data_IF_190665729814
#
_entry.id   IF_190665729814
#
_cell.length_a   1.000
_cell.length_b   1.000
_cell.length_c   1.000
_cell.angle_alpha   90.00
_cell.angle_beta   90.00
_cell.angle_gamma   90.00
#
_symmetry.space_group_name_H-M   'P 1'
#
loop_
_entity.id
_entity.type
_entity.pdbx_description
1 polymer ?
#
# COMPACT_ATOMS: atom_id res chain seq x y z
N UNK A 1 25.11 3.15 5.61
CA UNK A 1 24.13 2.41 5.38
C UNK A 1 23.13 2.92 5.54
N UNK A 2 22.13 2.79 4.59
CA UNK A 2 20.94 3.51 4.04
C UNK A 2 20.27 2.07 5.08
N UNK A 3 19.23 2.42 5.79
CA UNK A 3 18.01 1.72 6.45
C UNK A 3 17.40 1.43 5.55
N UNK A 4 17.33 -0.28 5.08
CA UNK A 4 15.83 -0.74 4.06
C UNK A 4 14.42 0.35 4.61
N UNK A 5 13.77 0.63 5.50
CA UNK A 5 12.55 1.25 6.02
C UNK A 5 12.72 2.79 5.30
N UNK A 6 13.97 3.10 5.76
CA UNK A 6 14.36 5.21 5.25
C UNK A 6 13.89 4.90 3.35
N UNK A 7 14.98 4.06 2.92
CA UNK A 7 14.31 3.87 1.35
C UNK A 7 13.57 3.57 0.93
N UNK A 8 12.57 2.68 1.23
CA UNK A 8 11.46 2.41 1.12
C UNK A 8 10.13 3.45 1.11
N UNK A 9 10.37 4.10 2.28
CA UNK A 9 9.92 5.29 2.24
C UNK A 9 10.24 6.44 1.13
N UNK A 10 11.12 6.77 0.66
CA UNK A 10 11.47 7.22 -0.31
C UNK A 10 11.33 6.62 -1.76
N UNK A 11 11.15 5.69 -2.09
CA UNK A 11 10.97 4.92 -3.23
C UNK A 11 9.06 4.99 -3.30
N UNK A 12 8.41 4.81 -2.11
CA UNK A 12 6.94 5.07 -1.90
C UNK A 12 6.76 6.49 -2.70
N UNK A 13 7.55 7.51 -1.95
CA UNK A 13 7.67 9.00 -2.58
C UNK A 13 7.50 9.04 -4.08
N UNK A 14 8.67 8.60 -4.52
CA UNK A 14 9.00 8.65 -5.86
C UNK A 14 8.21 7.91 -6.76
N UNK A 15 7.27 6.84 -6.52
CA UNK A 15 6.00 6.25 -7.29
C UNK A 15 4.73 7.21 -7.28
N UNK A 16 4.85 7.62 -5.95
CA UNK A 16 3.55 9.17 -5.98
C UNK A 16 3.85 10.05 -6.81
N UNK A 17 5.25 10.47 -6.85
CA UNK A 17 5.69 11.67 -8.18
C UNK A 17 5.96 11.07 -8.94
N UNK A 18 6.02 10.12 -9.46
CA UNK A 18 6.55 10.13 -11.34
C UNK A 18 6.46 8.52 -11.62
N UNK A 19 5.60 7.51 -10.88
CA UNK A 19 5.00 6.05 -11.02
C UNK A 19 4.40 6.33 -12.53
N UNK A 20 5.33 6.43 -13.88
CA UNK A 20 4.83 5.56 -15.12
C UNK A 20 6.58 5.77 -15.73
N UNK A 21 7.11 5.12 -15.03
CA UNK A 21 8.60 4.47 -15.29
C UNK A 21 9.10 4.50 -17.25
N UNK A 22 7.90 3.81 -17.49
CA UNK A 22 7.55 3.21 -19.15
C UNK A 22 6.23 4.51 -19.92
N UNK A 23 5.87 4.88 -19.24
CA UNK A 23 4.59 5.54 -20.15
C UNK A 23 4.53 7.39 -20.29
N UNK A 24 4.44 8.03 -21.37
CA UNK A 24 4.59 9.24 -21.29
C UNK A 24 3.45 9.94 -20.69
N UNK A 25 2.00 9.28 -20.32
CA UNK A 25 1.59 9.84 -19.94
C UNK A 25 0.91 8.47 -18.49
N UNK A 26 1.15 9.46 -17.66
CA UNK A 26 1.27 8.77 -16.04
C UNK A 26 -0.35 8.60 -16.24
N UNK A 27 -0.64 6.83 -15.72
CA UNK A 27 -1.97 7.12 -15.11
C UNK A 27 -2.33 6.97 -13.71
N UNK A 28 -3.53 7.76 -13.19
CA UNK A 28 -3.53 7.57 -11.53
C UNK A 28 -3.43 6.16 -11.10
N UNK A 29 -2.39 6.34 -10.03
CA UNK A 29 -1.51 5.88 -8.95
C UNK A 29 -1.80 5.58 -7.38
N UNK A 30 -2.14 4.34 -6.82
CA UNK A 30 -2.21 4.35 -5.34
C UNK A 30 -0.99 3.76 -5.09
N UNK A 31 -0.49 3.91 -4.45
CA UNK A 31 1.25 3.42 -4.00
C UNK A 31 1.14 3.30 -2.57
N UNK A 32 0.99 2.03 -2.20
CA UNK A 32 1.20 1.38 -0.69
C UNK A 32 2.51 0.60 -0.03
N UNK A 33 2.66 1.24 0.86
CA UNK A 33 4.39 0.42 1.32
C UNK A 33 3.81 -0.96 2.34
N UNK A 34 4.91 -1.98 2.03
CA UNK A 34 4.65 -2.43 3.08
C UNK A 34 2.99 -3.86 3.26
N UNK A 35 3.19 -4.24 2.07
CA UNK A 35 1.50 -4.58 1.73
C UNK A 35 1.66 -6.05 1.45
N UNK A 36 1.05 -6.88 1.98
CA UNK A 36 0.83 -8.87 2.10
C UNK A 36 -0.57 -9.44 2.66
N UNK A 37 -0.44 -10.41 2.37
CA UNK A 37 -1.22 -11.63 2.99
C UNK A 37 -0.76 -12.13 4.23
N UNK A 38 -1.06 -13.21 5.10
CA UNK A 38 -0.56 -14.16 5.17
C UNK A 38 0.87 -14.70 5.13
N UNK A 39 0.84 -14.73 3.68
CA UNK A 39 1.69 -16.08 2.67
C UNK A 39 2.96 -14.86 2.08
N UNK A 40 2.28 -14.19 1.62
CA UNK A 40 3.35 -12.73 1.01
C UNK A 40 3.21 -11.53 1.34
N UNK A 41 4.49 -10.70 1.33
CA UNK A 41 5.02 -9.19 1.68
C UNK A 41 5.37 -8.78 0.67
N UNK A 42 5.02 -7.65 -0.20
CA UNK A 42 5.90 -6.82 -0.92
C UNK A 42 5.80 -5.45 -0.38
N UNK A 43 7.00 -4.74 -0.50
CA UNK A 43 7.95 -4.03 0.01
C UNK A 43 6.99 -2.40 -0.61
N UNK A 44 6.76 -2.19 -1.52
CA UNK A 44 6.16 -1.41 -1.87
C UNK A 44 5.05 -2.26 -3.28
N UNK A 45 3.75 -1.67 -3.43
CA UNK A 45 2.83 -2.03 -3.97
C UNK A 45 2.01 -0.38 -5.08
N UNK A 46 2.11 -0.61 -6.38
CA UNK A 46 1.34 0.62 -7.12
C UNK A 46 0.41 -0.06 -7.52
N UNK A 47 -0.79 0.47 -7.42
CA UNK A 47 -2.50 0.41 -7.80
C UNK A 47 -2.64 1.37 -9.21
N UNK A 48 -2.31 1.29 -10.55
CA UNK A 48 -2.81 1.99 -11.55
C UNK A 48 -4.26 1.70 -11.85
N UNK A 49 -4.90 2.91 -11.32
CA UNK A 49 -6.94 3.13 -11.36
C UNK A 49 -7.34 3.26 -12.74
N UNK A 50 -8.22 2.87 -12.94
CA UNK A 50 -9.43 2.98 -13.77
C UNK A 50 -9.85 4.72 -12.83
N UNK A 51 -9.68 5.85 -14.02
CA UNK A 51 -10.12 7.21 -13.14
C UNK A 51 -12.07 7.09 -13.04
N UNK A 52 -12.88 6.28 -13.75
CA UNK A 52 -14.18 6.81 -13.84
C UNK A 52 -14.54 5.36 -12.49
N UNK A 53 -14.01 3.89 -12.94
CA UNK A 53 -13.68 3.41 -11.58
C UNK A 53 -13.44 3.61 -10.27
N UNK A 54 -12.52 4.44 -10.19
CA UNK A 54 -11.75 5.14 -8.92
C UNK A 54 -12.92 5.53 -8.40
N UNK A 55 -13.41 6.98 -9.51
CA UNK A 55 -14.11 7.84 -8.75
C UNK A 55 -15.89 6.92 -7.82
N UNK A 56 -16.18 6.08 -8.96
CA UNK A 56 -17.10 5.02 -8.69
C UNK A 56 -16.48 4.44 -7.05
N UNK A 57 -15.75 4.09 -7.18
CA UNK A 57 -15.36 2.93 -5.54
C UNK A 57 -15.12 4.40 -4.53
N UNK A 58 -15.30 5.94 -4.76
CA UNK A 58 -14.96 6.47 -3.63
C UNK A 58 -16.21 6.78 -2.94
N UNK A 59 -17.18 6.34 -4.13
CA UNK A 59 -18.31 6.63 -3.60
C UNK A 59 -18.59 6.21 -2.50
N UNK A 60 -18.11 4.25 -2.40
CA UNK A 60 -18.13 3.86 -0.98
C UNK A 60 -17.64 4.06 0.12
N UNK A 61 -16.96 5.57 0.28
CA UNK A 61 -16.11 5.85 1.31
C UNK A 61 -14.89 5.78 1.51
N UNK A 62 -13.95 6.27 2.27
CA UNK A 62 -12.82 6.39 2.16
C UNK A 62 -11.79 4.88 3.31
N UNK A 63 -12.96 4.28 3.77
CA UNK A 63 -12.70 3.15 4.59
C UNK A 63 -12.62 1.87 3.18
N UNK A 64 -11.20 1.21 3.20
CA UNK A 64 -11.12 -0.93 2.72
C UNK A 64 -12.46 -1.11 3.16
N UNK A 65 -12.58 -2.13 2.44
CA UNK A 65 -13.59 -3.31 2.35
C UNK A 65 -12.30 -4.53 2.33
N UNK A 66 -12.46 -5.18 3.44
CA UNK A 66 -11.81 -6.43 3.76
C UNK A 66 -12.60 -7.36 2.83
N UNK A 67 -12.42 -8.78 3.04
CA UNK A 67 -12.68 -9.91 1.72
C UNK A 67 -14.13 -10.10 1.94
N UNK A 68 -14.59 -10.25 3.41
CA UNK A 68 -16.30 -10.68 4.32
C UNK A 68 -17.03 -9.22 3.06
N UNK A 69 -16.81 -7.77 3.53
CA UNK A 69 -17.17 -6.94 3.19
C UNK A 69 -17.29 -6.84 1.44
N UNK A 70 -16.32 -7.73 0.78
CA UNK A 70 -16.32 -7.18 -0.71
C UNK A 70 -16.70 -8.12 -1.70
N UNK A 71 -17.08 -9.79 -0.52
CA UNK A 71 -18.26 -10.55 -0.94
C UNK A 71 -19.48 -9.97 -1.12
N UNK A 72 -19.91 -9.53 -0.09
CA UNK A 72 -21.22 -9.05 0.24
C UNK A 72 -21.36 -7.77 -1.13
N UNK A 73 -20.58 -6.89 -1.16
CA UNK A 73 -20.71 -5.97 -1.84
C UNK A 73 -20.83 -6.21 -3.20
N UNK A 74 -19.96 -6.83 -3.87
CA UNK A 74 -19.52 -7.06 -5.03
C UNK A 74 -21.31 -8.10 -5.80
N UNK A 75 -21.55 -9.42 -4.56
CA UNK A 75 -22.69 -10.14 -4.93
C UNK A 75 -24.07 -9.74 -4.66
N UNK A 76 -24.18 -8.38 -3.84
CA UNK A 76 -25.45 -7.60 -3.92
C UNK A 76 -26.35 -7.90 -5.04
N UNK A 77 -27.61 -8.15 -4.96
CA UNK A 77 -28.22 -8.17 -6.11
C UNK A 77 -28.73 -6.67 -6.24
N UNK A 78 -29.63 -6.02 -7.38
CA UNK A 78 -30.34 -4.66 -7.28
C UNK A 78 -31.62 -4.67 -6.66
N UNK A 79 -32.13 -6.23 -6.67
CA UNK A 79 -33.79 -6.41 -5.79
C UNK A 79 -33.45 -6.82 -4.57
N UNK A 80 -34.02 -6.70 -3.66
CA UNK A 80 -34.13 -7.70 -2.31
C UNK A 80 -34.36 -8.80 -2.67
N UNK A 81 -33.55 -9.78 -1.84
CA UNK A 81 -33.51 -11.01 -1.80
C UNK A 81 -32.67 -11.31 -0.61
N UNK A 82 -33.11 -12.36 0.34
CA UNK A 82 -32.84 -13.09 1.00
C UNK A 82 -30.92 -13.60 1.37
N UNK A 83 -30.39 -13.24 2.29
CA UNK A 83 -28.88 -12.96 1.57
C UNK A 83 -28.29 -13.96 1.63
N UNK A 84 -28.88 -15.60 2.23
CA UNK A 84 -28.43 -16.38 1.59
C UNK A 84 -28.70 -17.56 -0.07
N UNK A 85 -29.75 -16.75 -0.47
CA UNK A 85 -29.77 -16.56 -1.72
C UNK A 85 -28.76 -15.81 -3.26
N UNK A 86 -29.28 -15.38 -2.25
CA UNK A 86 -28.15 -13.76 -3.25
C UNK A 86 -26.59 -13.52 -3.41
N UNK A 87 -26.43 -14.20 -2.33
CA UNK A 87 -23.88 -14.24 -1.97
C UNK A 87 -23.90 -15.83 -2.07
N UNK A 88 -22.81 -15.97 -2.75
CA UNK A 88 -21.87 -16.58 -2.58
C UNK A 88 -21.68 -17.72 -1.85
N UNK A 89 -22.15 -19.01 -2.16
CA UNK A 89 -21.99 -20.02 -0.74
C UNK A 89 -20.61 -20.10 -0.36
N UNK A 90 -20.57 -19.73 1.07
CA UNK A 90 -18.91 -20.26 1.80
C UNK A 90 -19.21 -21.36 2.06
N UNK A 91 -17.30 -21.56 2.35
CA UNK A 91 -16.36 -22.75 2.62
C UNK A 91 -16.57 -22.85 3.88
N UNK A 92 -17.51 -22.08 5.02
CA UNK A 92 -17.73 -21.56 6.20
C UNK A 92 -18.80 -21.55 6.72
N UNK A 93 -19.26 -21.37 8.03
CA UNK A 93 -20.73 -21.23 8.43
C UNK A 93 -21.10 -19.75 8.07
N UNK A 94 -22.32 -19.88 7.68
CA UNK A 94 -23.46 -18.82 7.26
C UNK A 94 -23.46 -17.95 8.41
N UNK A 95 -23.23 -17.96 9.91
CA UNK A 95 -23.59 -16.98 10.67
C UNK A 95 -22.09 -15.82 10.47
N UNK A 96 -20.91 -16.17 10.10
CA UNK A 96 -19.76 -15.01 9.86
C UNK A 96 -20.28 -13.87 8.26
N UNK A 97 -21.00 -14.76 7.18
CA UNK A 97 -21.55 -13.86 6.40
C UNK A 97 -23.08 -12.95 6.61
N UNK A 98 -23.76 -13.63 7.25
CA UNK A 98 -24.78 -12.73 8.34
C UNK A 98 -23.96 -11.33 8.95
N UNK A 99 -22.85 -11.87 9.83
CA UNK A 99 -22.20 -10.69 10.68
C UNK A 99 -21.28 -9.40 9.68
N UNK A 100 -20.79 -10.39 8.47
CA UNK A 100 -20.44 -9.47 7.67
C UNK A 100 -21.74 -8.77 6.90
N UNK A 101 -23.05 -9.03 6.50
CA UNK A 101 -24.25 -8.36 5.83
C UNK A 101 -24.50 -7.20 6.85
N UNK A 102 -24.63 -7.46 7.97
CA UNK A 102 -24.84 -6.68 8.84
C UNK A 102 -23.99 -5.14 9.00
N UNK A 103 -22.31 -5.98 8.92
CA UNK A 103 -20.92 -4.51 8.99
C UNK A 103 -21.41 -3.64 7.76
N UNK A 104 -21.47 -4.47 6.51
CA UNK A 104 -21.88 -3.67 5.10
C UNK A 104 -22.70 -2.73 5.17
N UNK A 105 -24.28 -3.03 5.92
CA UNK A 105 -25.57 -2.38 6.21
C UNK A 105 -25.11 -1.13 7.17
N UNK A 106 -24.86 -1.53 8.02
CA UNK A 106 -23.95 -0.58 9.34
C UNK A 106 -22.89 0.48 9.08
N UNK A 107 -22.27 0.24 7.59
CA UNK A 107 -21.34 1.03 6.44
C UNK A 107 -22.28 1.83 5.64
N UNK A 108 -23.41 1.49 5.48
CA UNK A 108 -23.73 2.11 4.17
C UNK A 108 -23.26 1.49 2.57
N UNK A 109 -22.95 0.59 2.83
CA UNK A 109 -22.61 -0.10 1.76
C UNK A 109 -23.22 -1.19 0.70
N UNK A 110 -24.66 -1.46 1.44
CA UNK A 110 -25.91 -2.38 0.93
C UNK A 110 -26.54 -1.77 1.51
N UNK A 111 -27.84 -1.80 1.09
CA UNK A 111 -29.09 -1.39 1.88
C UNK A 111 -29.51 -3.13 2.56
N UNK A 112 -30.05 -3.19 3.69
CA UNK A 112 -30.96 -4.16 4.55
C UNK A 112 -31.72 -4.15 5.43
N UNK A 113 -32.76 -5.22 4.93
CA UNK A 113 -34.17 -5.22 6.03
C UNK A 113 -34.85 -6.30 6.64
N UNK A 114 -35.51 -6.20 7.08
CA UNK A 114 -36.03 -7.89 7.70
C UNK A 114 -37.52 -8.12 7.59
N UNK A 115 -37.89 -9.16 6.81
CA UNK A 115 -39.20 -9.23 6.30
C UNK A 115 -39.27 -11.06 6.12
N UNK A 116 -40.30 -11.33 6.54
CA UNK A 116 -40.93 -12.86 6.81
C UNK A 116 -39.48 -13.33 7.82
N UNK A 117 -38.94 -12.71 9.17
CA UNK A 117 -37.68 -13.37 9.74
C UNK A 117 -36.52 -13.49 8.66
N UNK A 118 -36.38 -13.37 7.59
CA UNK A 118 -35.16 -13.34 7.28
C UNK A 118 -34.22 -12.02 6.79
N UNK A 119 -32.99 -11.83 6.63
CA UNK A 119 -32.54 -10.90 6.25
C UNK A 119 -32.41 -10.31 5.01
N UNK A 120 -32.73 -9.43 4.38
CA UNK A 120 -32.11 -9.55 2.88
C UNK A 120 -31.61 -8.33 2.56
N UNK A 121 -31.25 -8.48 1.97
CA UNK A 121 -30.28 -7.03 1.39
C UNK A 121 -30.75 -7.23 -0.34
N UNK A 122 -29.65 -5.63 -0.62
CA UNK A 122 -29.71 -5.70 -1.86
C UNK A 122 -28.45 -4.22 -2.08
N UNK A 123 -28.16 -4.22 -3.59
CA UNK A 123 -26.81 -3.25 -3.08
C UNK A 123 -27.55 -1.71 -3.62
N UNK A 124 -26.29 -0.83 -3.22
CA UNK A 124 -27.15 0.72 -2.89
C UNK A 124 -26.78 1.18 -4.71
N UNK A 125 -25.53 0.83 -5.39
CA UNK A 125 -24.72 0.78 -6.18
C UNK A 125 -24.02 -0.46 -6.73
N UNK A 126 -23.14 -0.88 -7.96
CA UNK A 126 -22.34 -1.70 -8.27
C UNK A 126 -21.41 -1.25 -7.98
N UNK A 127 -20.43 -2.62 -7.21
CA UNK A 127 -18.84 -2.27 -6.94
C UNK A 127 -18.12 -1.99 -8.36
N UNK A 128 -17.01 -1.27 -8.70
CA UNK A 128 -16.34 -1.03 -9.82
C UNK A 128 -15.62 -1.75 -10.16
N UNK A 129 -14.93 -1.97 -11.10
CA UNK A 129 -13.67 -2.81 -11.33
C UNK A 129 -12.96 -1.32 -11.68
N UNK A 130 -12.05 -1.08 -10.72
CA UNK A 130 -11.47 0.42 -10.59
C UNK A 130 -9.69 0.06 -10.85
N UNK A 131 -9.26 -1.86 -10.95
CA UNK A 131 -7.85 -1.43 -10.82
C UNK A 131 -7.70 -2.22 -12.45
N UNK A 132 -6.67 -1.02 -13.14
CA UNK A 132 -5.95 -1.72 -14.22
C UNK A 132 -4.69 -2.40 -14.38
N UNK A 133 -3.74 -2.32 -13.06
CA UNK A 133 -2.76 -2.91 -13.00
C UNK A 133 -2.32 -3.04 -11.39
N UNK A 134 -1.73 -3.81 -10.73
CA UNK A 134 -1.26 -4.44 -9.43
C UNK A 134 0.49 -4.19 -9.84
N UNK A 135 1.25 -3.22 -9.76
CA UNK A 135 2.67 -3.50 -9.61
C UNK A 135 3.42 -3.66 -8.16
N UNK A 136 4.29 -4.48 -8.19
CA UNK A 136 5.08 -5.38 -7.15
C UNK A 136 6.49 -4.61 -6.73
N UNK A 137 7.19 -3.57 -6.50
CA UNK A 137 8.36 -3.34 -6.39
C UNK A 137 9.08 -3.91 -4.55
N UNK A 138 9.88 -4.73 -5.02
CA UNK A 138 10.79 -5.06 -4.16
C UNK A 138 12.16 -4.27 -3.65
N UNK A 139 12.39 -3.78 -2.71
CA UNK A 139 13.64 -2.68 -2.23
C UNK A 139 14.47 -3.01 -1.89
N UNK A 140 15.45 -2.80 -2.71
CA UNK A 140 16.89 -3.59 -2.40
C UNK A 140 18.14 -2.80 -2.60
N UNK A 141 18.35 -1.77 -1.50
CA UNK A 141 19.16 -0.41 -1.70
C UNK A 141 21.02 -0.66 -1.86
N UNK A 142 20.78 -2.20 -1.57
CA UNK A 142 22.19 -2.53 -1.40
C UNK A 142 22.38 -3.73 -2.18
N UNK A 143 21.71 -3.82 -3.64
CA UNK A 143 21.69 -5.21 -4.82
C UNK A 143 23.09 -5.42 -4.83
N UNK A 144 23.98 -6.38 -3.97
CA UNK A 144 25.05 -6.99 -4.05
C UNK A 144 24.53 -8.62 -5.38
N UNK A 145 25.81 -9.06 -5.98
CA UNK A 145 25.55 -10.31 -6.46
C UNK A 145 24.94 -11.52 -5.48
N UNK A 146 25.38 -11.47 -4.04
CA UNK A 146 24.54 -12.70 -3.28
C UNK A 146 23.30 -12.44 -2.99
N UNK A 147 23.14 -11.21 -2.89
CA UNK A 147 21.40 -10.07 -2.54
C UNK A 147 20.85 -10.57 -3.98
N UNK A 148 21.48 -10.66 -4.77
CA UNK A 148 20.56 -11.14 -6.22
C UNK A 148 20.04 -12.22 -6.13
N UNK A 149 20.83 -12.81 -6.32
CA UNK A 149 20.47 -14.35 -6.25
C UNK A 149 19.50 -14.76 -5.23
N UNK A 150 19.56 -14.87 -3.97
CA UNK A 150 18.80 -14.52 -2.84
C UNK A 150 17.34 -14.21 -3.11
N UNK A 151 17.69 -12.87 -3.71
CA UNK A 151 16.43 -12.57 -4.05
C UNK A 151 15.37 -13.24 -5.25
N UNK A 152 16.14 -13.48 -6.41
CA UNK A 152 15.86 -14.11 -7.73
C UNK A 152 14.83 -15.26 -7.36
N UNK A 153 15.02 -16.04 -6.02
CA UNK A 153 14.53 -17.31 -6.22
C UNK A 153 13.12 -16.90 -5.66
N UNK A 154 12.61 -15.71 -4.78
CA UNK A 154 11.84 -15.22 -4.35
C UNK A 154 10.95 -14.84 -5.55
N UNK A 155 11.34 -13.77 -6.16
CA UNK A 155 11.14 -13.29 -7.70
C UNK A 155 10.38 -13.92 -8.63
N UNK A 156 10.82 -15.19 -8.79
CA UNK A 156 10.58 -15.79 -9.62
C UNK A 156 9.33 -16.90 -9.09
N UNK A 157 9.11 -17.15 -7.75
CA UNK A 157 7.74 -17.48 -7.35
C UNK A 157 6.90 -16.49 -7.28
N UNK A 158 6.93 -15.11 -7.27
CA UNK A 158 6.07 -14.71 -7.44
C UNK A 158 5.44 -13.83 -8.79
N UNK A 159 6.57 -14.30 -10.21
CA UNK A 159 6.16 -14.50 -11.07
C UNK A 159 5.27 -15.24 -11.28
N UNK A 160 6.06 -16.36 -11.15
CA UNK A 160 5.03 -17.72 -11.12
C UNK A 160 3.44 -17.83 -10.86
N UNK A 161 3.36 -17.30 -9.78
CA UNK A 161 1.85 -16.89 -9.04
C UNK A 161 1.19 -16.25 -9.88
N UNK A 162 1.58 -15.03 -10.28
CA UNK A 162 1.00 -14.30 -11.52
C UNK A 162 0.13 -12.75 -10.70
N UNK A 163 0.68 -12.48 -9.26
CA UNK A 163 -0.68 -12.20 -8.42
C UNK A 163 0.12 -10.50 -9.14
N UNK A 164 0.91 -9.83 -8.98
CA UNK A 164 1.24 -8.82 -9.82
C UNK A 164 1.01 -8.80 -11.45
N UNK A 165 0.68 -7.41 -12.00
CA UNK A 165 0.84 -7.12 -13.35
C UNK A 165 2.24 -7.22 -14.11
N UNK A 166 3.37 -6.67 -13.20
CA UNK A 166 4.51 -6.02 -13.01
C UNK A 166 5.23 -6.14 -11.35
N UNK A 167 6.74 -7.01 -11.86
CA UNK A 167 7.59 -7.12 -10.77
C UNK A 167 9.10 -6.16 -10.79
N UNK A 168 9.18 -5.51 -9.89
CA UNK A 168 10.79 -4.69 -10.09
C UNK A 168 11.26 -4.97 -8.28
N UNK A 169 12.68 -4.56 -9.09
CA UNK A 169 13.59 -4.21 -7.93
C UNK A 169 13.92 -2.85 -8.00
N UNK A 170 13.66 -1.86 -6.86
CA UNK A 170 14.61 -0.67 -6.73
C UNK A 170 15.76 -0.87 -6.53
N UNK A 171 17.11 -0.53 -6.73
CA UNK A 171 18.22 -0.11 -5.60
C UNK A 171 18.85 1.08 -5.90
N UNK A 172 20.10 1.22 -4.98
CA UNK A 172 20.33 2.51 -4.98
C UNK A 172 21.53 2.55 -6.60
N UNK A 173 21.72 3.89 -6.81
CA UNK A 173 22.51 3.83 -7.64
C UNK A 173 23.99 3.90 -7.31
N UNK A 174 25.10 3.18 -8.31
CA UNK A 174 26.29 2.83 -7.04
C UNK A 174 27.40 3.90 -8.63
N UNK A 175 26.21 4.67 -9.26
CA UNK A 175 27.36 5.46 -10.63
C UNK A 175 28.20 4.60 -11.54
N UNK A 176 27.79 3.34 -11.49
CA UNK A 176 28.42 2.06 -12.32
C UNK A 176 27.28 1.65 -13.29
N UNK A 177 27.44 1.61 -14.59
CA UNK A 177 26.62 0.40 -15.03
C UNK A 177 25.94 -1.07 -14.33
N UNK A 178 24.84 -1.48 -14.53
CA UNK A 178 24.37 -2.79 -13.44
C UNK A 178 25.70 -4.09 -13.75
N UNK A 179 26.67 -4.38 -13.01
CA UNK A 179 27.20 -5.43 -13.85
C UNK A 179 26.09 -6.15 -14.68
N UNK A 180 26.63 -6.85 -15.56
CA UNK A 180 26.00 -8.60 -16.24
C UNK A 180 25.34 -9.67 -15.60
N UNK A 181 26.27 -9.86 -14.61
CA UNK A 181 26.04 -11.31 -14.01
C UNK A 181 24.92 -10.37 -12.81
N UNK A 182 24.87 -8.94 -12.50
CA UNK A 182 23.79 -8.83 -11.45
C UNK A 182 22.28 -9.34 -12.02
N UNK A 183 22.45 -8.68 -13.02
CA UNK A 183 20.90 -9.07 -13.93
C UNK A 183 20.97 -10.24 -14.36
N UNK A 184 21.35 -11.12 -14.62
CA UNK A 184 21.38 -12.58 -14.72
C UNK A 184 20.81 -13.30 -13.73
N UNK A 185 21.48 -12.65 -12.30
CA UNK A 185 20.88 -13.41 -11.10
C UNK A 185 19.05 -13.29 -10.77
N UNK A 186 18.67 -11.77 -11.71
CA UNK A 186 17.20 -12.05 -11.16
C UNK A 186 16.49 -13.02 -12.56
N UNK A 187 15.04 -12.92 -12.47
CA UNK A 187 14.13 -13.46 -13.65
C UNK A 187 14.11 -12.39 -14.49
N UNK A 188 14.14 -12.95 -15.94
CA UNK A 188 14.37 -11.69 -16.90
C UNK A 188 12.51 -10.91 -17.16
N UNK A 189 11.76 -11.42 -16.74
CA UNK A 189 10.60 -10.99 -16.53
C UNK A 189 10.66 -9.78 -15.15
N UNK A 190 11.63 -9.52 -14.74
CA UNK A 190 11.54 -8.30 -13.30
C UNK A 190 12.58 -6.92 -13.84
N UNK A 191 11.81 -6.35 -14.07
CA UNK A 191 12.02 -4.64 -13.69
C UNK A 191 13.06 -4.28 -12.63
N UNK A 192 13.94 -3.55 -13.18
CA UNK A 192 14.99 -2.90 -12.62
C UNK A 192 14.94 -1.50 -12.29
N UNK A 193 14.77 -0.93 -11.39
CA UNK A 193 15.43 0.68 -11.00
C UNK A 193 16.29 1.01 -9.83
N UNK A 194 17.34 2.07 -10.75
CA UNK A 194 18.15 2.38 -9.97
C UNK A 194 17.30 3.91 -9.33
N UNK A 195 18.08 4.41 -8.22
CA UNK A 195 17.67 5.56 -7.71
C UNK A 195 18.71 6.19 -7.12
N UNK A 196 18.78 7.34 -6.96
CA UNK A 196 19.86 8.47 -6.37
C UNK A 196 18.91 9.28 -5.45
N UNK A 197 18.57 8.95 -4.13
CA UNK A 197 18.02 9.95 -3.22
C UNK A 197 19.15 10.84 -2.26
N UNK A 198 20.60 10.56 -2.91
CA UNK A 198 21.68 11.27 -2.27
C UNK A 198 21.22 13.51 -2.01
N UNK A 199 20.75 13.71 -2.82
CA UNK A 199 20.11 14.86 -3.02
C UNK A 199 18.74 15.14 -2.45
N UNK A 200 17.45 13.97 -2.34
CA UNK A 200 16.66 14.16 -2.07
C UNK A 200 15.69 13.24 -2.43
N UNK A 201 14.01 13.48 -2.63
CA UNK A 201 13.47 12.38 -3.31
C UNK A 201 12.69 13.26 -4.60
N UNK A 202 12.85 13.38 -5.87
CA UNK A 202 12.08 14.45 -6.73
C UNK A 202 11.61 13.29 -7.65
N UNK A 203 10.83 13.52 -8.76
CA UNK A 203 10.00 13.00 -9.78
C UNK A 203 11.17 11.88 -10.89
N UNK A 204 12.85 12.87 -10.90
CA UNK A 204 13.87 12.32 -11.54
C UNK A 204 14.48 11.69 -10.33
N UNK A 205 14.44 10.81 -9.47
CA UNK A 205 15.21 10.35 -8.85
C UNK A 205 15.07 8.90 -8.47
N UNK A 206 14.40 8.79 -10.00
CA UNK A 206 15.10 6.89 -10.25
C UNK A 206 14.70 6.84 -11.70
N UNK A 207 15.44 6.10 -11.99
CA UNK A 207 15.62 5.71 -13.72
C UNK A 207 15.85 3.86 -14.07
N UNK A 208 15.01 3.77 -15.28
CA UNK A 208 14.95 2.30 -16.03
C UNK A 208 16.12 1.52 -15.81
N UNK A 209 16.66 0.82 -15.61
CA UNK A 209 17.92 0.03 -16.00
C UNK A 209 17.49 -1.24 -16.53
N UNK A 210 16.46 -2.01 -16.39
CA UNK A 210 16.19 -2.81 -17.14
C UNK A 210 14.12 -3.01 -16.83
N UNK A 211 13.67 -3.16 -18.21
CA UNK A 211 12.42 -2.79 -18.57
C UNK A 211 11.85 -4.58 -17.51
N UNK A 212 10.28 -4.68 -17.15
CA UNK A 212 9.78 -5.89 -16.63
C UNK A 212 9.02 -6.52 -18.14
N UNK A 213 8.88 -7.28 -17.96
CA UNK A 213 8.00 -8.41 -19.07
C UNK A 213 6.44 -8.19 -18.38
N UNK A 214 5.39 -8.02 -19.29
CA UNK A 214 3.99 -7.92 -18.79
C UNK A 214 3.83 -9.45 -17.98
N UNK A 215 3.33 -9.70 -16.86
CA UNK A 215 3.08 -11.03 -15.88
C UNK A 215 1.74 -11.39 -16.13
N UNK A 216 1.09 -10.76 -17.00
CA UNK A 216 -0.46 -11.40 -17.39
C UNK A 216 -0.54 -13.10 -17.51
N UNK A 217 -1.26 -13.17 -16.66
CA UNK A 217 -1.37 -14.96 -17.76
C UNK A 217 -2.22 -15.58 -18.58
N UNK A 218 -1.94 -15.81 -19.48
CA UNK A 218 -3.04 -16.32 -21.07
C UNK A 218 -3.95 -17.27 -20.88
N UNK A 219 -3.98 -17.41 -19.41
CA UNK A 219 -5.79 -18.24 -18.75
C UNK A 219 -5.91 -16.93 -17.95
N UNK A 220 -6.14 -15.61 -18.20
CA UNK A 220 -7.23 -14.89 -17.49
C UNK A 220 -8.32 -15.11 -17.06
N UNK A 221 -8.96 -15.71 -16.52
CA UNK A 221 -10.24 -16.55 -16.48
C UNK A 221 -11.40 -15.09 -16.76
N UNK A 222 -12.43 -14.70 -17.33
CA UNK A 222 -13.58 -14.14 -17.14
C UNK A 222 -14.30 -13.53 -16.53
N UNK A 223 -13.64 -13.69 -15.03
CA UNK A 223 -13.83 -12.95 -13.97
C UNK A 223 -12.91 -12.55 -13.05
N UNK A 224 -12.33 -11.42 -12.46
CA UNK A 224 -11.20 -11.11 -11.76
C UNK A 224 -11.30 -11.61 -10.70
N UNK A 225 -9.50 -12.56 -10.33
CA UNK A 225 -9.67 -12.71 -9.59
C UNK A 225 -9.75 -12.06 -8.02
N UNK A 226 -10.70 -12.78 -6.81
CA UNK A 226 -11.07 -11.75 -5.54
C UNK A 226 -10.01 -11.13 -4.64
N UNK A 227 -8.88 -12.06 -4.93
CA UNK A 227 -7.40 -11.68 -4.77
C UNK A 227 -7.07 -9.90 -4.89
N UNK A 228 -7.27 -10.30 -6.23
CA UNK A 228 -7.01 -8.92 -6.54
C UNK A 228 -7.24 -7.73 -5.62
N UNK A 229 -8.62 -7.80 -5.95
CA UNK A 229 -9.38 -6.30 -5.35
C UNK A 229 -9.59 -6.73 -3.58
N UNK A 230 -9.29 -7.41 -2.56
CA UNK A 230 -8.52 -7.88 -1.22
C UNK A 230 -7.36 -7.02 -1.46
N UNK A 231 -6.74 -6.99 -2.32
CA UNK A 231 -5.18 -5.95 -1.91
C UNK A 231 -5.34 -4.73 -2.31
N UNK A 232 -5.92 -4.32 -3.51
CA UNK A 232 -6.57 -3.00 -3.95
C UNK A 232 -6.71 -2.42 -2.77
N UNK A 233 -8.14 -3.20 -2.20
CA UNK A 233 -8.89 -2.23 -1.22
C UNK A 233 -8.04 -2.24 -0.01
N UNK A 234 -7.02 -3.15 -0.07
CA UNK A 234 -6.28 -3.10 1.47
C UNK A 234 -5.12 -2.11 0.91
N UNK A 235 -4.43 -1.53 -0.13
CA UNK A 235 -3.93 -0.35 -0.71
C UNK A 235 -4.85 0.72 -0.42
N UNK A 236 -5.90 0.94 -0.81
CA UNK A 236 -6.48 2.09 -0.66
C UNK A 236 -6.98 2.02 0.84
N UNK A 237 -7.44 1.68 1.72
CA UNK A 237 -7.47 1.96 3.06
C UNK A 237 -6.47 2.24 3.66
N UNK A 238 -5.28 1.22 3.45
CA UNK A 238 -3.90 1.60 4.39
C UNK A 238 -3.39 2.87 4.02
N UNK A 239 -3.40 3.48 2.83
CA UNK A 239 -3.05 4.15 1.44
C UNK A 239 -1.03 4.12 1.53
N UNK A 240 -0.54 5.58 2.20
CA UNK A 240 0.65 4.81 2.60
C UNK A 240 0.29 4.99 4.22
N UNK A 241 0.86 3.79 4.48
CA UNK A 241 0.67 3.30 5.98
C UNK A 241 1.37 4.49 6.74
N UNK A 242 1.33 4.92 7.75
CA UNK A 242 1.72 6.77 8.11
C UNK A 242 2.72 5.30 9.16
N UNK A 243 4.19 5.33 8.74
CA UNK A 243 5.07 4.62 9.55
C UNK A 243 4.89 5.63 11.03
N UNK A 244 4.05 6.51 11.34
CA UNK A 244 3.82 7.26 12.64
C UNK A 244 3.27 5.29 13.66
N UNK A 245 2.36 4.74 12.87
CA UNK A 245 1.94 3.72 13.70
C UNK A 245 2.74 2.79 14.14
N UNK A 246 4.55 2.97 13.80
CA UNK A 246 4.92 1.75 13.62
C UNK A 246 6.64 2.67 14.40
N UNK A 247 6.02 3.45 14.74
CA UNK A 247 7.81 4.84 15.18
C UNK A 247 6.81 5.43 16.23
N UNK A 248 7.72 6.32 16.96
CA UNK A 248 7.49 6.93 18.31
C UNK A 248 7.51 8.09 17.84
N UNK A 249 6.22 8.70 17.37
CA UNK A 249 6.47 10.50 17.05
C UNK A 249 6.14 11.30 18.36
N UNK A 250 5.87 10.92 19.66
CA UNK A 250 5.77 10.57 20.65
C UNK A 250 7.01 10.86 21.35
N UNK A 251 8.25 10.19 21.19
CA UNK A 251 9.57 10.26 21.86
C UNK A 251 10.06 11.41 21.24
N UNK A 252 10.97 12.27 22.26
CA UNK A 252 11.53 13.34 22.06
C UNK A 252 12.48 13.37 21.16
N UNK A 253 12.88 12.11 21.45
CA UNK A 253 14.34 12.33 20.31
C UNK A 253 13.85 12.08 18.55
N UNK A 254 12.50 11.79 18.67
CA UNK A 254 12.02 11.80 17.25
C UNK A 254 11.86 13.24 16.45
N UNK A 255 12.35 12.98 15.06
CA UNK A 255 12.68 14.33 14.49
C UNK A 255 12.02 13.43 12.92
N UNK A 256 11.33 14.49 12.48
CA UNK A 256 10.67 14.41 11.11
C UNK A 256 11.71 15.24 9.95
N UNK A 257 12.91 14.32 9.51
CA UNK A 257 13.62 15.43 8.17
C UNK A 257 13.16 15.13 6.92
N UNK A 258 13.36 16.29 6.27
CA UNK A 258 13.02 16.30 5.14
C UNK A 258 13.98 15.58 3.96
N UNK A 259 13.54 15.18 2.94
CA UNK A 259 14.75 14.68 2.01
C UNK A 259 13.58 15.10 0.60
N UNK A 260 13.94 16.61 0.16
CA UNK A 260 13.77 17.38 -0.75
C UNK A 260 11.87 16.92 -0.84
N UNK A 261 11.12 16.08 -1.56
CA UNK A 261 9.86 16.49 -1.63
C UNK A 261 9.15 14.85 -0.43
N UNK A 262 10.46 14.35 -0.12
CA UNK A 262 9.86 13.42 1.24
C UNK A 262 10.38 13.59 2.47
N UNK A 263 10.08 12.58 3.17
CA UNK A 263 10.13 12.96 4.91
C UNK A 263 10.64 11.56 5.28
N UNK A 264 11.05 11.39 6.01
CA UNK A 264 12.02 10.48 6.80
C UNK A 264 11.94 10.66 8.22
N UNK A 265 11.78 9.43 8.95
CA UNK A 265 11.61 9.61 10.53
C UNK A 265 13.26 9.83 10.91
N UNK A 266 13.51 10.39 12.17
CA UNK A 266 15.33 10.21 12.30
C UNK A 266 14.93 10.14 13.78
N UNK A 267 16.01 9.61 13.93
CA UNK A 267 15.92 9.50 15.85
C UNK A 267 17.38 10.10 15.99
N UNK A 268 17.30 11.00 17.40
CA UNK A 268 18.36 12.43 17.67
C UNK A 268 19.37 11.39 18.58
N UNK A 269 18.72 10.52 19.24
CA UNK A 269 19.65 9.69 19.86
C UNK A 269 20.62 8.72 19.49
N UNK A 270 19.91 7.95 18.32
CA UNK A 270 20.43 7.46 17.42
C UNK A 270 21.32 7.76 16.49
N UNK A 271 21.14 8.58 16.20
CA UNK A 271 21.90 9.50 14.90
C UNK A 271 21.27 8.91 13.46
N UNK A 272 20.04 8.02 13.33
CA UNK A 272 19.71 7.49 12.42
C UNK A 272 18.31 7.38 12.19
N UNK A 273 17.75 6.68 11.11
CA UNK A 273 16.98 6.16 10.25
C UNK A 273 16.42 5.02 11.88
N UNK A 274 15.64 5.20 12.17
CA UNK A 274 15.38 3.95 13.25
C UNK A 274 13.92 2.75 12.71
N UNK A 275 14.52 1.84 12.69
CA UNK A 275 13.59 0.60 12.70
C UNK A 275 12.27 0.71 13.53
N UNK A 276 11.19 0.05 13.40
CA UNK A 276 9.76 -0.33 14.24
C UNK A 276 10.26 -0.93 15.35
N UNK A 277 11.11 -2.10 15.38
CA UNK A 277 11.40 -2.71 16.12
C UNK A 277 12.66 -1.74 17.15
N UNK A 278 13.20 -1.09 16.68
CA UNK A 278 14.26 -0.28 17.61
C UNK A 278 13.34 0.91 18.32
N UNK A 279 12.35 0.93 17.86
CA UNK A 279 11.32 1.96 18.06
C UNK A 279 9.84 0.92 19.55
N UNK A 280 10.30 -0.12 19.29
CA UNK A 280 9.67 -0.69 20.56
C UNK A 280 9.24 -0.21 21.82
N UNK A 281 8.57 -0.71 22.58
CA UNK A 281 8.41 -0.41 23.53
C UNK A 281 9.11 -0.26 24.66
N UNK A 282 10.40 -1.27 24.66
CA UNK A 282 11.42 -1.47 25.08
C UNK A 282 13.32 -0.88 24.63
N UNK A 283 12.64 0.32 24.10
CA UNK A 283 13.79 1.48 23.57
C UNK A 283 14.18 2.12 25.01
N UNK A 284 15.18 1.87 25.68
CA UNK A 284 16.13 2.79 26.40
C UNK A 284 16.26 4.42 26.52
N UNK A 285 16.37 4.74 25.18
CA UNK A 285 15.92 5.99 24.99
C UNK A 285 15.07 6.68 24.65
N UNK A 286 13.75 5.89 25.01
CA UNK A 286 12.44 6.47 24.95
C UNK A 286 12.04 7.32 26.11
N UNK A 287 11.88 9.11 25.55
CA UNK A 287 11.35 9.90 26.66
C UNK A 287 10.25 10.84 25.87
N UNK A 288 9.06 10.48 26.69
CA UNK A 288 7.68 11.22 26.15
C UNK A 288 7.93 12.25 26.07
N UNK A 289 7.11 12.88 24.80
CA UNK A 289 7.46 14.18 24.31
C UNK A 289 5.45 14.44 23.67
N UNK A 290 5.30 15.36 24.72
CA UNK A 290 4.80 15.79 25.73
C UNK A 290 5.13 15.08 27.16
N UNK A 291 5.94 15.46 28.37
CA UNK A 291 6.10 14.70 28.76
C UNK A 291 4.76 14.34 29.71
N UNK A 292 4.38 13.34 30.24
CA UNK A 292 3.15 12.77 30.83
C UNK A 292 1.93 13.69 31.64
N UNK A 293 2.93 14.68 32.07
CA UNK A 293 2.10 15.60 33.18
C UNK A 293 2.15 16.92 32.51
N UNK A 294 2.37 17.30 30.91
CA UNK A 294 2.43 18.38 30.16
C UNK A 294 1.04 17.82 28.88
N UNK A 295 0.60 16.85 29.29
CA UNK A 295 -0.27 16.58 27.85
C UNK A 295 -1.57 17.02 27.99
N UNK A 296 -2.21 18.01 28.85
CA UNK A 296 -3.55 18.62 28.82
C UNK A 296 -3.04 19.77 28.69
N UNK A 297 -3.31 21.07 27.87
CA UNK A 297 -2.93 21.94 27.27
C UNK A 297 -2.14 22.55 26.38
N UNK A 298 -1.87 24.02 25.82
CA UNK A 298 -1.15 24.26 24.69
C UNK A 298 0.54 24.50 25.07
N UNK A 299 1.22 24.20 24.54
CA UNK A 299 1.10 24.81 22.76
C UNK A 299 1.01 23.90 21.77
N UNK A 300 0.60 23.04 22.40
CA UNK A 300 -0.29 21.77 20.74
C UNK A 300 -0.87 20.98 22.02
N UNK A 301 -2.28 20.50 21.70
CA UNK A 301 -2.87 19.29 22.59
C UNK A 301 -2.34 17.89 22.19
N UNK A 302 -1.24 17.49 22.82
CA UNK A 302 -0.53 16.30 22.45
C UNK A 302 0.93 16.61 21.98
N UNK A 303 1.49 17.62 21.85
CA UNK A 303 3.27 18.04 21.48
C UNK A 303 3.40 17.84 20.41
N UNK A 304 4.63 17.60 19.81
CA UNK A 304 4.92 17.84 18.79
C UNK A 304 4.92 16.45 18.02
N UNK A 305 4.66 15.26 18.80
CA UNK A 305 4.30 14.07 18.18
C UNK A 305 3.00 14.39 16.94
N UNK A 306 2.11 14.92 17.42
CA UNK A 306 0.90 15.03 17.02
C UNK A 306 0.59 15.91 15.82
N UNK A 307 1.69 16.60 16.30
CA UNK A 307 2.16 17.80 14.85
C UNK A 307 2.25 17.40 13.67
N UNK A 308 3.74 16.38 13.99
CA UNK A 308 3.82 15.17 12.71
C UNK A 308 2.84 14.40 12.28
N UNK A 309 1.99 13.79 13.14
CA UNK A 309 1.02 12.82 12.69
C UNK A 309 -0.22 13.73 11.63
N UNK A 310 -0.52 14.80 12.60
CA UNK A 310 -1.18 15.39 11.15
C UNK A 310 -0.46 16.28 9.73
N UNK A 311 0.52 16.48 9.92
CA UNK A 311 1.13 16.44 8.69
C UNK A 311 1.53 15.86 8.00
N UNK A 312 1.83 14.85 8.11
CA UNK A 312 1.65 13.24 7.67
C UNK A 312 0.60 12.72 6.80
N UNK A 313 -0.73 13.21 8.01
CA UNK A 313 -2.06 12.64 7.61
C UNK A 313 -2.79 13.78 6.30
N UNK A 314 -2.37 15.02 6.49
CA UNK A 314 -2.49 15.89 5.39
C UNK A 314 -1.26 15.97 4.16
N UNK A 315 -0.77 15.26 3.88
CA UNK A 315 0.46 15.25 3.18
C UNK A 315 -0.58 13.64 2.14
N UNK A 316 -1.06 12.55 3.15
CA UNK A 316 -1.55 11.33 2.62
C UNK A 316 -3.15 11.91 1.85
N UNK A 317 -3.67 12.66 2.75
CA UNK A 317 -5.02 13.05 1.77
C UNK A 317 -5.22 13.91 1.02
N UNK A 318 -3.68 14.92 0.73
CA UNK A 318 -3.69 15.57 -0.67
C UNK A 318 -3.28 14.36 -1.82
N UNK A 319 -2.34 13.33 -1.67
CA UNK A 319 -1.97 12.41 -2.77
C UNK A 319 -2.87 11.81 -3.21
N UNK A 320 -3.96 11.48 -2.30
CA UNK A 320 -5.19 10.66 -2.08
C UNK A 320 -6.17 11.31 -3.42
N UNK A 321 -6.34 12.56 -3.61
CA UNK A 321 -7.27 13.64 -3.69
C UNK A 321 -6.10 13.58 -5.28
N UNK A 322 -4.65 13.93 -5.57
CA UNK A 322 -4.37 13.94 -7.17
C UNK A 322 -4.58 12.76 -7.62
N UNK A 323 -4.97 11.63 -7.27
CA UNK A 323 -5.16 10.40 -7.92
C UNK A 323 -6.84 10.54 -8.59
N UNK A 324 -7.38 11.56 -7.78
CA UNK A 324 -8.88 11.76 -8.29
C UNK A 324 -8.97 12.81 -9.69
N UNK A 325 -7.75 13.93 -9.42
CA UNK A 325 -7.60 15.25 -10.69
C UNK A 325 -6.73 14.98 -11.54
N UNK A 326 -6.14 13.56 -11.46
CA UNK A 326 -5.02 13.14 -12.80
C UNK A 326 -6.02 12.19 -13.42
#
# INVERSE_FOLDING_TARGET
MSHEFGYELLVCRWAELAWSPVDDNPEPAIVARQLGTKRRRWDTIVIEVDPDGFRQRRQFGDRAMDSDLLRVVRDAPSEWEWYRDALSEPDFPWRYVRAAVHRAGDRGLVETRKHDGRVQLRRIRPYPDWIRRIIAIENKPDLTASAARALGDQLRHDVDSAFADEAWVATTATGQRMEPALREDLPVEVGILTTDFSAGVDESAATVEWYPSSLTSETAADEPDPARFAIAERAYGKGWRSYTDTTRPDCRHYQLRRADRGFKPYCAAKQRVPTSQECSGSCEKFSPEPPTWRTQGWPIEGGPGKGIQALLERRRDRERRHVESN
#
